data_IF_288296016624
#
_entry.id   IF_288296016624
#
_cell.length_a   1.000
_cell.length_b   1.000
_cell.length_c   1.000
_cell.angle_alpha   90.00
_cell.angle_beta   90.00
_cell.angle_gamma   90.00
#
_symmetry.space_group_name_H-M   'P 1'
#
loop_
_entity.id
_entity.type
_entity.pdbx_description
1 polymer ?
#
# COMPACT_ATOMS: atom_id res chain seq x y z
N UNK A 1 19.08 11.23 -8.92
CA UNK A 1 19.65 9.94 -8.15
C UNK A 1 19.91 9.46 -8.97
N UNK A 2 20.92 9.13 -9.48
CA UNK A 2 21.60 8.42 -10.62
C UNK A 2 21.74 6.88 -9.93
N UNK A 3 21.67 5.33 -10.15
CA UNK A 3 21.62 3.92 -9.94
C UNK A 3 23.29 3.93 -9.06
N UNK A 4 24.74 4.92 -9.43
CA UNK A 4 25.30 4.30 -8.52
C UNK A 4 25.26 5.30 -7.12
N UNK A 5 25.07 6.27 -7.07
CA UNK A 5 24.51 7.11 -5.92
C UNK A 5 23.86 6.35 -4.93
N UNK A 6 22.36 5.46 -5.33
CA UNK A 6 21.32 4.72 -4.84
C UNK A 6 21.71 3.31 -4.29
N UNK A 7 23.10 3.02 -5.06
CA UNK A 7 23.66 2.04 -4.98
C UNK A 7 24.53 2.05 -3.55
N UNK A 8 25.08 3.46 -3.35
CA UNK A 8 26.14 3.79 -2.25
C UNK A 8 25.22 4.24 -1.04
N UNK A 9 23.47 4.37 -1.05
CA UNK A 9 22.62 4.94 -0.25
C UNK A 9 22.30 3.55 0.01
N UNK A 10 22.05 2.17 -0.26
CA UNK A 10 22.01 0.85 0.12
C UNK A 10 22.80 0.74 1.05
N UNK A 11 23.92 -0.02 0.07
CA UNK A 11 25.29 -0.35 0.99
C UNK A 11 24.97 0.44 2.18
N UNK A 12 25.19 1.75 2.72
CA UNK A 12 25.10 2.43 4.02
C UNK A 12 24.11 1.51 4.49
N UNK A 13 22.96 1.68 4.28
CA UNK A 13 22.11 0.83 4.87
C UNK A 13 21.49 -0.49 5.41
N UNK A 14 22.16 -1.34 4.33
CA UNK A 14 22.57 -2.61 4.93
C UNK A 14 23.91 -2.79 5.46
N UNK A 15 24.38 -2.12 5.86
CA UNK A 15 25.59 -2.06 6.91
C UNK A 15 25.10 -1.37 8.04
N UNK A 16 24.06 -0.44 7.87
CA UNK A 16 23.61 -0.06 9.12
C UNK A 16 22.18 -0.85 9.96
N UNK A 17 22.12 -1.83 9.05
CA UNK A 17 20.72 -2.86 9.72
C UNK A 17 21.71 -4.15 9.94
N UNK A 18 22.83 -4.04 9.91
CA UNK A 18 23.61 -5.54 10.48
C UNK A 18 24.26 -5.25 11.29
N UNK A 19 25.16 -4.10 11.63
CA UNK A 19 26.13 -3.78 12.76
C UNK A 19 25.46 -2.18 13.44
N UNK A 20 24.94 -1.90 13.10
CA UNK A 20 24.33 -0.42 13.50
C UNK A 20 25.62 1.09 12.87
N UNK A 21 26.51 0.41 12.05
CA UNK A 21 26.85 1.38 11.95
C UNK A 21 26.64 1.78 10.19
N UNK A 22 26.90 2.42 9.56
CA UNK A 22 25.82 3.26 8.32
C UNK A 22 25.18 4.21 8.84
N UNK A 23 24.11 4.47 7.98
CA UNK A 23 23.16 5.53 7.94
C UNK A 23 21.75 4.36 7.26
N UNK A 24 20.78 4.72 8.57
CA UNK A 24 18.91 4.65 7.88
C UNK A 24 18.93 5.11 6.51
N UNK A 25 18.78 4.18 5.40
CA UNK A 25 18.10 5.07 3.76
C UNK A 25 17.49 6.02 3.93
N UNK A 26 17.64 7.45 3.87
CA UNK A 26 16.46 8.05 3.93
C UNK A 26 16.01 8.65 1.82
N UNK A 27 15.35 8.05 1.50
CA UNK A 27 15.57 8.03 0.05
C UNK A 27 13.65 8.74 0.20
N UNK A 28 13.45 9.96 1.50
CA UNK A 28 11.79 10.64 1.03
C UNK A 28 11.88 11.74 -0.36
N UNK A 29 10.91 11.42 -1.17
CA UNK A 29 11.01 12.77 -2.43
C UNK A 29 11.98 12.27 -3.32
N UNK A 30 12.64 11.34 -3.04
CA UNK A 30 13.82 11.09 -4.78
C UNK A 30 13.00 10.60 -5.54
N UNK A 31 13.55 10.94 -6.89
CA UNK A 31 13.57 10.43 -7.88
C UNK A 31 14.15 9.33 -8.23
N UNK A 32 13.30 7.97 -8.21
CA UNK A 32 14.13 6.52 -8.13
C UNK A 32 13.37 6.19 -9.61
N UNK A 33 12.55 6.61 -9.94
CA UNK A 33 12.32 6.22 -11.50
C UNK A 33 13.31 5.29 -12.33
N UNK A 34 12.74 4.23 -12.71
CA UNK A 34 13.27 3.20 -13.21
C UNK A 34 14.51 2.75 -12.13
N UNK A 35 14.51 3.02 -11.21
CA UNK A 35 15.68 2.65 -10.04
C UNK A 35 15.63 1.13 -10.37
N UNK A 36 17.01 0.63 -10.55
CA UNK A 36 17.26 -1.28 -10.14
C UNK A 36 17.55 -1.84 -8.83
N UNK A 37 16.54 -1.99 -8.12
CA UNK A 37 15.92 -1.84 -6.70
C UNK A 37 15.98 -3.30 -6.31
N UNK A 38 16.04 -4.60 -7.31
CA UNK A 38 15.59 -5.91 -6.86
C UNK A 38 17.03 -6.77 -5.75
N UNK A 39 15.95 -6.86 -5.16
CA UNK A 39 16.62 -7.65 -3.80
C UNK A 39 17.24 -6.92 -3.05
N UNK A 40 17.30 -5.71 -3.14
CA UNK A 40 17.79 -4.54 -1.96
C UNK A 40 17.17 -4.87 -0.63
N UNK A 41 17.58 -4.95 0.10
CA UNK A 41 17.05 -4.35 1.42
C UNK A 41 16.84 -3.21 2.16
N UNK A 42 15.72 -2.96 2.04
CA UNK A 42 15.29 -1.51 2.51
C UNK A 42 14.14 -1.45 3.72
N UNK A 43 14.53 -2.30 4.27
CA UNK A 43 13.76 -2.94 5.88
C UNK A 43 13.74 -1.39 6.54
N UNK A 44 12.88 -1.10 6.67
CA UNK A 44 12.74 0.37 7.92
C UNK A 44 13.16 1.50 7.20
N UNK A 45 13.39 1.64 6.18
CA UNK A 45 13.98 2.59 4.98
C UNK A 45 12.68 4.06 4.94
N UNK A 46 12.95 4.96 5.00
CA UNK A 46 12.13 6.44 4.38
C UNK A 46 12.21 6.51 2.99
N UNK A 47 11.14 6.13 2.62
CA UNK A 47 10.54 6.20 0.80
C UNK A 47 9.26 7.25 0.87
N UNK A 48 9.29 7.96 1.66
CA UNK A 48 7.90 8.87 2.04
C UNK A 48 8.02 10.06 0.25
N UNK A 49 6.41 9.70 -0.13
CA UNK A 49 6.89 10.45 -1.28
C UNK A 49 7.59 10.17 -2.37
N UNK A 50 8.27 9.06 -2.35
CA UNK A 50 9.60 8.60 -3.70
C UNK A 50 8.91 8.46 -4.65
N UNK A 51 9.65 8.91 -6.08
CA UNK A 51 8.79 8.76 -7.32
C UNK A 51 10.13 7.08 -7.62
N UNK A 52 8.87 6.16 -7.61
CA UNK A 52 9.27 4.88 -7.85
C UNK A 52 9.01 4.32 -8.84
N UNK A 53 7.79 5.19 -9.98
CA UNK A 53 7.01 4.46 -11.21
C UNK A 53 8.43 4.41 -11.43
N UNK A 54 7.77 2.79 -12.28
CA UNK A 54 8.80 1.85 -13.00
C UNK A 54 9.52 1.50 -12.84
N UNK A 55 9.88 1.10 -11.51
CA UNK A 55 11.55 0.72 -10.82
C UNK A 55 10.88 -0.44 -10.50
N UNK A 56 12.18 -1.16 -10.32
CA UNK A 56 12.20 -2.81 -10.01
C UNK A 56 12.89 -2.97 -8.92
N UNK A 57 11.60 -3.67 -7.93
CA UNK A 57 11.45 -3.95 -6.69
C UNK A 57 11.40 -5.57 -6.28
N UNK A 58 11.40 -6.23 -7.59
CA UNK A 58 11.17 -7.66 -7.55
C UNK A 58 12.04 -8.31 -6.06
N UNK A 59 11.25 -9.56 -5.48
CA UNK A 59 12.31 -9.84 -4.22
C UNK A 59 12.85 -8.84 -3.40
N UNK A 60 12.29 -7.22 -3.30
CA UNK A 60 13.37 -6.09 -2.10
C UNK A 60 12.57 -6.79 -1.10
N UNK A 61 12.99 -6.17 -0.07
CA UNK A 61 12.77 -6.25 1.33
C UNK A 61 12.60 -4.79 1.74
N UNK A 62 11.65 -4.73 2.50
CA UNK A 62 10.66 -3.30 2.41
C UNK A 62 9.99 -3.29 3.28
N UNK A 63 10.25 -4.60 4.69
CA UNK A 63 9.78 -4.34 5.89
C UNK A 63 9.49 -3.41 6.71
N UNK A 64 8.41 -2.60 7.00
CA UNK A 64 8.08 -1.34 8.12
C UNK A 64 9.23 -0.50 7.41
N UNK A 65 8.49 0.00 5.96
CA UNK A 65 9.60 0.96 5.21
C UNK A 65 8.53 1.76 5.41
N UNK A 66 8.76 3.33 5.01
CA UNK A 66 7.60 4.24 4.51
C UNK A 66 7.24 4.31 3.33
N UNK A 67 6.89 4.27 2.90
CA UNK A 67 6.30 4.30 1.38
C UNK A 67 5.11 5.55 1.31
N UNK A 68 4.61 6.05 2.15
CA UNK A 68 3.45 6.97 2.37
C UNK A 68 3.38 7.78 1.35
N UNK A 69 2.50 8.22 0.50
CA UNK A 69 2.47 8.82 -0.58
C UNK A 69 3.47 8.29 -1.89
N UNK A 70 3.99 7.27 -1.91
CA UNK A 70 4.86 7.53 -2.95
C UNK A 70 4.31 6.80 -3.89
N UNK A 71 4.96 7.18 -5.39
CA UNK A 71 4.69 7.05 -6.35
C UNK A 71 4.79 5.43 -7.21
N UNK A 72 4.17 4.56 -7.22
CA UNK A 72 4.76 3.12 -6.96
C UNK A 72 3.92 2.50 -8.14
N UNK A 73 3.76 3.78 -9.92
CA UNK A 73 2.71 3.49 -10.19
C UNK A 73 4.04 2.38 -11.46
N UNK A 74 3.37 1.16 -12.07
CA UNK A 74 3.81 0.46 -12.59
C UNK A 74 4.98 -0.49 -12.33
N UNK A 75 5.21 0.29 -10.61
CA UNK A 75 6.64 -0.60 -10.37
C UNK A 75 6.36 -1.96 -10.73
N UNK A 76 7.75 -2.91 -10.61
CA UNK A 76 7.63 -4.58 -10.23
C UNK A 76 8.06 -4.77 -8.35
N UNK A 77 6.97 -5.09 -8.08
CA UNK A 77 6.83 -5.51 -6.87
C UNK A 77 6.89 -7.33 -6.61
N UNK A 78 7.05 -7.63 -7.30
CA UNK A 78 7.04 -9.28 -7.65
C UNK A 78 7.60 -9.68 -6.22
N UNK A 79 7.27 -10.39 -5.59
CA UNK A 79 7.78 -10.93 -4.43
C UNK A 79 8.43 -10.66 -3.33
N UNK A 80 7.83 -9.06 -3.76
CA UNK A 80 8.44 -7.62 -2.19
C UNK A 80 8.00 -8.19 -1.07
N UNK A 81 8.81 -8.14 -0.13
CA UNK A 81 8.02 -8.57 1.51
C UNK A 81 7.75 -6.93 1.84
N UNK A 82 6.80 -6.49 2.19
CA UNK A 82 5.67 -5.00 2.78
C UNK A 82 5.26 -5.28 3.59
N UNK A 83 5.64 -6.75 4.29
CA UNK A 83 4.97 -6.74 5.72
C UNK A 83 5.27 -5.72 6.70
N UNK A 84 4.38 -4.79 7.24
CA UNK A 84 4.08 -3.73 8.18
C UNK A 84 4.68 -2.74 7.39
N UNK A 85 4.84 -2.30 6.15
CA UNK A 85 5.13 -0.98 5.38
C UNK A 85 3.49 -0.65 5.43
N UNK A 86 4.43 1.59 5.12
CA UNK A 86 3.03 2.07 5.58
C UNK A 86 3.05 3.04 3.68
N UNK A 87 2.00 2.08 3.82
CA UNK A 87 1.84 2.81 1.98
C UNK A 87 0.22 3.97 1.63
N UNK A 88 0.16 4.27 2.90
CA UNK A 88 -0.55 5.23 3.01
C UNK A 88 -0.95 6.29 1.70
N UNK A 89 -1.74 6.29 1.33
CA UNK A 89 -1.52 7.02 -0.18
C UNK A 89 -0.94 6.94 -0.83
N UNK A 90 -0.04 5.78 -1.31
CA UNK A 90 0.66 6.08 -2.44
C UNK A 90 0.05 5.12 -3.42
N UNK A 91 0.83 5.94 -4.79
CA UNK A 91 -0.11 5.71 -6.00
C UNK A 91 0.44 4.22 -6.47
N UNK A 92 -0.21 2.67 -6.49
CA UNK A 92 0.17 1.38 -7.27
C UNK A 92 -0.75 1.29 -8.23
N UNK A 93 -1.03 2.11 -8.99
CA UNK A 93 -1.69 2.02 -10.53
C UNK A 93 -0.44 1.38 -10.97
N UNK A 94 -1.39 -0.10 -12.15
CA UNK A 94 -0.21 -0.86 -12.78
C UNK A 94 0.63 -1.42 -11.98
N UNK A 95 1.06 -1.29 -10.49
CA UNK A 95 1.62 -2.15 -10.32
C UNK A 95 1.60 -3.48 -10.69
N UNK A 96 3.12 -4.65 -10.41
CA UNK A 96 2.78 -5.80 -10.42
C UNK A 96 2.79 -6.25 -8.84
N UNK A 97 2.08 -7.02 -8.11
CA UNK A 97 2.69 -7.19 -7.06
C UNK A 97 2.43 -8.87 -6.46
N UNK A 98 2.77 -9.84 -7.69
CA UNK A 98 2.63 -11.21 -7.60
C UNK A 98 3.32 -11.47 -6.41
N UNK A 99 2.54 -12.51 -5.57
CA UNK A 99 3.64 -12.88 -4.35
C UNK A 99 4.37 -12.38 -3.45
N UNK A 100 3.91 -10.51 -3.59
CA UNK A 100 4.17 -9.79 -2.43
C UNK A 100 3.89 -10.07 -1.27
N UNK A 101 4.32 -9.93 -0.42
CA UNK A 101 3.70 -9.67 1.49
C UNK A 101 3.10 -8.54 2.03
N UNK A 102 2.40 -8.40 1.82
CA UNK A 102 1.30 -7.05 2.33
C UNK A 102 0.69 -7.03 3.57
N UNK A 103 0.83 -8.41 4.95
CA UNK A 103 0.30 -8.52 5.86
C UNK A 103 0.74 -7.94 6.87
N UNK A 104 -0.22 -6.94 7.80
CA UNK A 104 -0.17 -5.90 8.20
C UNK A 104 0.45 -4.67 7.81
N UNK A 105 0.52 -4.37 6.36
CA UNK A 105 0.64 -3.47 5.16
C UNK A 105 -0.45 -2.05 5.93
N UNK A 106 0.10 -0.43 5.84
CA UNK A 106 -0.94 0.17 6.25
C UNK A 106 -1.40 0.42 4.74
N UNK A 107 -2.55 0.28 3.79
CA UNK A 107 -3.41 -0.09 2.75
C UNK A 107 -4.14 1.70 2.58
N UNK A 108 -4.31 2.47 3.22
CA UNK A 108 -5.45 3.48 3.61
C UNK A 108 -4.97 4.56 2.02
N UNK A 109 -6.20 4.66 1.89
CA UNK A 109 -6.03 5.86 0.38
C UNK A 109 -5.07 5.37 -0.63
N UNK A 110 -4.72 4.41 -0.77
CA UNK A 110 -4.04 3.96 -2.07
C UNK A 110 -4.91 4.20 -3.29
N UNK A 111 -4.12 4.09 -4.27
CA UNK A 111 -4.79 4.16 -5.60
C UNK A 111 -4.57 2.89 -6.29
N UNK A 112 -5.59 1.78 -6.42
CA UNK A 112 -5.25 0.58 -6.76
C UNK A 112 -5.26 0.22 -8.28
N UNK A 113 -5.37 1.10 -9.08
CA UNK A 113 -6.01 0.49 -10.74
C UNK A 113 -5.30 0.13 -11.38
N UNK A 114 -6.10 -0.78 -12.11
CA UNK A 114 -5.28 -1.87 -12.66
C UNK A 114 -3.87 -2.61 -12.22
N UNK A 115 -3.87 -2.78 -10.68
CA UNK A 115 -2.77 -4.22 -10.76
C UNK A 115 -2.50 -5.47 -10.95
N UNK A 116 -2.05 -5.96 -10.78
CA UNK A 116 -1.58 -7.48 -10.95
C UNK A 116 -0.81 -7.75 -9.79
N UNK A 117 -1.56 -9.36 -9.80
CA UNK A 117 -1.40 -10.14 -8.14
C UNK A 117 -2.13 -9.76 -7.36
N UNK A 118 -2.89 -9.30 -7.20
CA UNK A 118 -4.76 -8.85 -6.34
C UNK A 118 -5.55 -8.63 -7.10
N UNK A 119 -6.74 -8.72 -6.22
CA UNK A 119 -8.18 -9.16 -6.59
C UNK A 119 -8.77 -8.12 -5.88
N UNK A 120 -8.85 -6.67 -6.40
CA UNK A 120 -9.00 -5.50 -5.85
C UNK A 120 -10.49 -5.09 -6.23
N UNK A 121 -11.54 -4.85 -5.66
CA UNK A 121 -12.78 -4.27 -5.71
C UNK A 121 -13.12 -3.01 -4.91
N UNK A 122 -13.31 -1.75 -6.10
CA UNK A 122 -13.19 -0.47 -4.95
C UNK A 122 -14.67 -0.06 -5.68
N UNK A 123 -15.71 0.54 -4.61
CA UNK A 123 -16.68 1.41 -4.69
C UNK A 123 -17.41 2.58 -4.18
N UNK A 124 -17.06 3.31 -5.05
CA UNK A 124 -17.52 4.91 -4.85
C UNK A 124 -18.97 5.07 -4.11
N UNK A 125 -18.79 5.56 -2.30
CA UNK A 125 -20.23 5.46 -1.98
C UNK A 125 -20.31 7.21 -1.85
N UNK A 126 -21.41 7.76 -2.91
CA UNK A 126 -21.84 8.42 -2.34
C UNK A 126 -22.51 9.01 -1.17
N UNK A 127 -21.54 10.34 -0.43
CA UNK A 127 -21.70 10.44 0.95
C UNK A 127 -21.65 12.16 0.80
N UNK A 128 -21.56 12.61 1.85
CA UNK A 128 -21.29 13.91 2.11
C UNK A 128 -19.86 14.16 2.25
N UNK A 129 -18.77 13.38 2.33
CA UNK A 129 -17.71 13.56 2.12
C UNK A 129 -16.72 13.26 0.77
N UNK A 130 -16.32 14.27 -0.22
CA UNK A 130 -15.89 13.25 -1.19
C UNK A 130 -14.97 12.23 -1.25
N UNK A 131 -14.79 11.37 -2.06
CA UNK A 131 -14.04 10.23 -2.07
C UNK A 131 -14.44 8.91 -0.80
N UNK A 132 -15.34 9.25 -0.47
CA UNK A 132 -15.76 7.90 0.27
C UNK A 132 -15.70 6.78 -0.64
N UNK A 133 -14.93 5.90 -0.46
CA UNK A 133 -14.59 4.71 -1.87
C UNK A 133 -14.37 3.62 -0.73
N UNK A 134 -14.96 2.20 -0.54
CA UNK A 134 -14.88 1.28 0.42
C UNK A 134 -13.75 0.34 -0.99
N UNK A 135 -13.14 -0.09 -0.07
CA UNK A 135 -12.45 -1.20 -1.04
C UNK A 135 -12.01 -2.55 -0.12
N UNK A 136 -12.54 -4.11 -1.15
CA UNK A 136 -12.07 -4.91 -0.60
C UNK A 136 -10.43 -5.72 -1.67
N UNK A 137 -9.63 -6.36 -0.42
CA UNK A 137 -8.51 -6.64 -1.21
C UNK A 137 -9.14 -8.58 -1.11
N UNK A 138 -9.36 -8.77 -1.56
CA UNK A 138 -9.95 -10.38 -1.38
C UNK A 138 -7.93 -11.56 -1.24
N UNK A 139 -7.22 -11.58 -1.68
CA UNK A 139 -6.38 -12.03 -0.88
C UNK A 139 -5.84 -12.14 0.36
N UNK A 140 -6.05 -10.65 0.72
CA UNK A 140 -5.78 -10.27 2.02
C UNK A 140 -6.76 -10.28 2.96
N UNK A 141 -8.33 -10.63 2.64
CA UNK A 141 -9.41 -10.70 3.17
C UNK A 141 -9.69 -8.77 3.92
N UNK A 142 -9.02 -8.40 3.40
CA UNK A 142 -8.88 -7.10 3.77
C UNK A 142 -9.83 -5.92 3.33
N UNK A 143 -10.84 -4.96 4.26
CA UNK A 143 -11.66 -3.74 3.92
C UNK A 143 -10.75 -2.58 4.38
N UNK A 144 -10.55 -1.80 3.09
CA UNK A 144 -10.03 -0.34 3.78
C UNK A 144 -11.38 0.89 3.13
N UNK A 145 -11.78 1.82 4.43
CA UNK A 145 -12.50 2.95 3.82
C UNK A 145 -11.64 4.18 4.39
N UNK A 146 -10.94 5.28 3.22
CA UNK A 146 -10.43 5.84 4.33
C UNK A 146 -10.11 5.87 5.31
N UNK A 147 -9.79 5.93 6.45
CA UNK A 147 -8.94 6.20 7.79
C UNK A 147 -9.47 4.55 8.16
N UNK A 148 -10.14 3.78 7.48
CA UNK A 148 -10.30 2.44 7.91
C UNK A 148 -9.45 1.40 7.43
N UNK A 149 -8.60 0.53 8.43
CA UNK A 149 -8.29 -0.55 7.34
C UNK A 149 -8.58 -1.97 8.64
N UNK A 150 -9.27 -2.86 8.22
CA UNK A 150 -9.92 -4.33 8.65
C UNK A 150 -10.92 -4.92 8.80
N UNK A 151 -10.71 -6.08 9.13
CA UNK A 151 -11.73 -7.26 8.60
C UNK A 151 -13.50 -6.78 8.37
N UNK A 152 -13.86 -7.12 8.04
CA UNK A 152 -15.55 -7.36 7.16
C UNK A 152 -16.52 -6.72 8.49
N UNK A 153 -16.04 -7.78 9.51
CA UNK A 153 -16.77 -7.73 10.66
C UNK A 153 -16.49 -6.30 11.51
N UNK A 154 -14.88 -5.78 11.40
CA UNK A 154 -14.43 -4.71 12.45
C UNK A 154 -15.36 -3.42 11.50
N UNK A 155 -15.19 -3.38 9.95
CA UNK A 155 -15.89 -2.51 9.27
C UNK A 155 -17.16 -2.54 9.68
N UNK A 156 -17.94 -3.63 9.84
CA UNK A 156 -19.65 -3.37 9.98
C UNK A 156 -19.64 -2.99 11.17
N UNK A 157 -19.08 -3.20 12.62
CA UNK A 157 -18.79 -2.44 14.05
C UNK A 157 -18.34 -0.60 13.63
N UNK A 158 -17.53 -0.73 12.93
CA UNK A 158 -16.96 1.05 12.36
C UNK A 158 -18.24 1.68 11.64
N UNK A 159 -18.85 0.91 10.98
CA UNK A 159 -20.02 1.91 10.15
C UNK A 159 -21.13 2.00 11.84
N UNK A 160 -21.63 0.75 12.35
CA UNK A 160 -22.72 1.15 13.16
C UNK A 160 -22.05 1.80 14.30
N UNK A 161 -21.02 2.08 14.80
CA UNK A 161 -20.32 3.21 15.95
C UNK A 161 -20.16 4.65 14.99
N UNK A 162 -20.14 4.44 14.02
CA UNK A 162 -19.83 6.06 13.13
C UNK A 162 -21.20 6.44 13.02
N UNK A 163 -21.84 5.68 12.33
CA UNK A 163 -23.38 6.13 11.81
C UNK A 163 -24.85 6.14 12.53
N UNK A 164 -24.24 5.34 13.37
CA UNK A 164 -25.67 4.81 14.90
C UNK A 164 -26.74 5.65 14.45
N UNK A 165 -26.46 7.14 14.33
CA UNK A 165 -28.06 7.90 14.21
C UNK A 165 -28.74 8.06 12.86
N UNK A 166 -27.90 7.33 11.86
CA UNK A 166 -28.16 7.54 10.19
C UNK A 166 -28.48 6.83 9.49
N UNK A 167 -29.33 5.85 9.84
CA UNK A 167 -29.88 4.41 9.53
C UNK A 167 -29.90 4.23 7.78
N UNK A 168 -30.13 5.89 6.84
CA UNK A 168 -29.87 5.69 5.74
C UNK A 168 -29.05 5.54 5.13
N UNK A 169 -27.52 6.10 5.81
CA UNK A 169 -26.20 6.11 5.34
C UNK A 169 -26.25 4.99 5.60
N UNK A 170 -25.87 4.31 6.83
CA UNK A 170 -25.69 2.49 6.92
C UNK A 170 -26.12 1.65 6.45
N UNK A 171 -27.44 2.03 6.05
CA UNK A 171 -28.25 0.99 4.29
C UNK A 171 -27.17 0.84 2.98
N UNK A 172 -26.55 2.38 3.25
CA UNK A 172 -25.91 2.54 1.47
C UNK A 172 -24.66 1.93 1.85
N UNK A 173 -23.67 1.83 2.93
CA UNK A 173 -22.89 1.07 3.09
C UNK A 173 -23.26 -0.47 3.06
N UNK A 174 -24.07 -0.85 3.79
CA UNK A 174 -23.86 -2.57 3.75
C UNK A 174 -24.41 -2.86 1.78
N UNK A 175 -25.57 -1.82 1.28
CA UNK A 175 -25.26 -2.74 0.15
C UNK A 175 -24.31 -2.41 -0.86
N UNK A 176 -23.20 -1.56 -0.49
CA UNK A 176 -21.88 -1.90 -1.56
C UNK A 176 -21.45 -2.75 -0.75
N UNK A 177 -21.16 -3.11 0.88
CA UNK A 177 -20.77 -4.21 0.94
C UNK A 177 -21.16 -5.67 0.37
N UNK A 178 -22.15 -6.07 0.56
CA UNK A 178 -22.76 -6.61 0.02
C UNK A 178 -22.65 -6.89 -1.74
N UNK A 179 -22.46 -5.91 -2.75
CA UNK A 179 -22.39 -5.80 -4.12
C UNK A 179 -21.16 -5.98 -4.45
N UNK A 180 -20.12 -6.12 -3.19
CA UNK A 180 -18.77 -6.12 -2.90
C UNK A 180 -18.17 -7.79 -2.77
N UNK A 181 -18.72 -8.42 -1.62
CA UNK A 181 -18.68 -9.50 -1.98
C UNK A 181 -19.44 -10.58 -2.50
N UNK A 182 -20.41 -10.12 -3.23
CA UNK A 182 -20.91 -10.84 -4.77
C UNK A 182 -20.18 -11.14 -5.84
N UNK A 183 -19.43 -9.75 -6.26
CA UNK A 183 -18.54 -9.67 -7.35
C UNK A 183 -16.94 -10.23 -7.20
N UNK A 184 -16.87 -10.50 -5.88
CA UNK A 184 -15.82 -11.41 -5.43
C UNK A 184 -15.50 -12.86 -4.76
N UNK A 185 -16.80 -13.48 -5.29
CA UNK A 185 -16.97 -14.88 -5.52
C UNK A 185 -16.33 -15.22 -6.63
#
# INVERSE_FOLDING_TARGET
>A
MNQAELDVVIEKHEKWLRDGYGERANLSYADLRRADLRRADLSGANLRGANLSYANLSYADLRRADLSGANLRRANLRGANLSGANLRGANLNYADLNGADLRGANLNWINWRDVVGLTVIAVQINTTRKNNQITYIKELEIWTTGCFQGTLEELKTSIENTHKDNEKLKAKYYRVIDFILQEAE
#
